data_IF_943117587454
#
_entry.id   IF_943117587454
#
_cell.length_a   1.000
_cell.length_b   1.000
_cell.length_c   1.000
_cell.angle_alpha   90.00
_cell.angle_beta   90.00
_cell.angle_gamma   90.00
#
_symmetry.space_group_name_H-M   'P 1'
#
loop_
_entity.id
_entity.type
_entity.pdbx_description
1 polymer ?
#
# COMPACT_ATOMS: atom_id res chain seq x y z
N UNK A 1 -2.04 -4.23 -23.89
CA UNK A 1 -1.09 -5.60 -24.27
C UNK A 1 0.17 -5.05 -23.40
N UNK A 2 0.22 -5.88 -22.25
CA UNK A 2 1.10 -6.30 -21.72
C UNK A 2 1.83 -7.35 -21.77
N UNK A 3 3.21 -7.23 -22.36
CA UNK A 3 4.51 -7.43 -22.27
C UNK A 3 5.35 -7.04 -21.27
N UNK A 4 6.02 -7.75 -21.28
CA UNK A 4 7.47 -7.22 -20.26
C UNK A 4 8.17 -6.00 -21.07
N UNK A 5 8.13 -4.84 -21.26
CA UNK A 5 8.96 -3.49 -21.56
C UNK A 5 9.49 -2.86 -20.14
N UNK A 6 10.36 -1.71 -20.94
CA UNK A 6 10.96 -1.11 -19.71
C UNK A 6 10.19 -0.30 -18.88
N UNK A 7 8.45 -0.18 -19.20
CA UNK A 7 7.51 0.74 -18.09
C UNK A 7 7.33 -0.02 -17.17
N UNK A 8 7.76 -1.84 -17.05
CA UNK A 8 7.27 -2.69 -15.77
C UNK A 8 7.86 -2.02 -14.44
N UNK A 9 9.23 -1.75 -14.28
CA UNK A 9 9.65 -1.42 -13.14
C UNK A 9 8.84 -0.42 -12.96
N UNK A 10 8.42 0.34 -13.35
CA UNK A 10 7.87 2.24 -12.85
C UNK A 10 6.18 1.73 -12.64
N UNK A 11 5.59 0.73 -13.17
CA UNK A 11 4.28 -0.18 -13.00
C UNK A 11 4.37 -0.40 -11.20
N UNK A 12 5.12 -0.90 -11.17
CA UNK A 12 5.46 -1.95 -9.93
C UNK A 12 5.51 -1.15 -8.77
N UNK A 13 6.34 -0.06 -9.12
CA UNK A 13 6.95 1.09 -8.17
C UNK A 13 5.39 1.77 -7.83
N UNK A 14 4.87 2.45 -9.21
CA UNK A 14 3.78 2.99 -8.53
C UNK A 14 2.48 2.38 -8.15
N UNK A 15 2.43 0.71 -8.32
CA UNK A 15 1.17 0.12 -7.68
C UNK A 15 1.74 -0.14 -6.18
N UNK A 16 3.22 -0.32 -5.80
CA UNK A 16 3.41 0.06 -4.37
C UNK A 16 3.02 0.65 -3.47
N UNK A 17 3.86 2.60 -4.33
CA UNK A 17 2.94 3.32 -3.94
C UNK A 17 1.39 3.83 -3.52
N UNK A 18 0.44 3.16 -3.84
CA UNK A 18 -0.82 2.73 -3.98
C UNK A 18 -1.26 2.19 -3.05
N UNK A 19 -0.46 1.02 -3.09
CA UNK A 19 -0.73 -0.01 -1.77
C UNK A 19 0.03 0.61 0.11
N UNK A 20 0.86 0.98 -0.26
CA UNK A 20 1.36 2.13 0.68
C UNK A 20 0.79 3.46 1.24
N UNK A 21 -0.35 4.16 0.28
CA UNK A 21 -0.62 4.82 0.91
C UNK A 21 -1.96 4.71 0.90
N UNK A 22 -2.62 3.37 0.28
CA UNK A 22 -3.68 3.02 1.26
C UNK A 22 -3.79 2.20 2.70
N UNK A 23 -2.13 1.77 3.06
CA UNK A 23 -2.06 1.09 4.23
C UNK A 23 -1.60 2.34 5.39
N UNK A 24 -1.92 3.79 4.60
CA UNK A 24 -1.78 5.18 5.67
C UNK A 24 -3.60 5.11 5.89
N UNK A 25 -4.48 5.03 5.27
CA UNK A 25 -5.79 5.33 5.45
C UNK A 25 -5.97 5.38 7.11
N UNK A 26 -6.89 6.05 7.83
CA UNK A 26 -7.39 6.04 8.72
C UNK A 26 -8.51 5.01 9.32
N UNK A 27 -8.04 3.96 10.11
CA UNK A 27 -8.45 2.49 10.50
C UNK A 27 -9.81 2.91 11.32
N UNK A 28 -9.83 3.74 11.80
CA UNK A 28 -11.06 4.16 12.65
C UNK A 28 -12.22 4.27 12.23
N UNK A 29 -11.81 4.17 10.75
CA UNK A 29 -13.32 4.94 10.02
C UNK A 29 -14.09 3.56 9.53
N UNK A 30 -14.96 3.00 9.72
CA UNK A 30 -16.01 2.15 9.53
C UNK A 30 -17.19 1.87 9.03
N UNK A 31 -17.45 0.86 8.05
CA UNK A 31 -18.71 1.05 7.75
C UNK A 31 -18.91 2.07 6.54
N UNK A 32 -20.52 2.24 5.89
CA UNK A 32 -20.21 3.04 5.01
C UNK A 32 -18.98 4.45 4.70
N UNK A 33 -18.83 5.20 5.39
CA UNK A 33 -17.43 6.00 5.28
C UNK A 33 -16.55 5.48 5.13
N UNK A 34 -16.16 4.14 5.80
CA UNK A 34 -14.90 3.46 5.39
C UNK A 34 -15.10 3.25 3.76
N UNK A 35 -15.98 2.52 3.13
CA UNK A 35 -16.32 2.46 1.61
C UNK A 35 -16.28 4.05 0.83
N UNK A 36 -16.55 5.16 1.60
CA UNK A 36 -16.77 6.33 0.56
C UNK A 36 -15.14 6.65 0.86
N UNK A 37 -14.12 6.26 1.93
CA UNK A 37 -13.19 6.93 1.74
C UNK A 37 -12.42 6.27 0.88
N UNK A 38 -12.75 4.60 0.76
CA UNK A 38 -11.58 3.93 0.11
C UNK A 38 -12.21 4.25 -1.63
N UNK A 39 -13.23 4.79 -1.65
CA UNK A 39 -13.59 4.63 -3.37
C UNK A 39 -13.16 6.15 -3.80
N UNK A 40 -12.93 7.29 -2.49
CA UNK A 40 -12.48 7.98 -3.04
C UNK A 40 -11.07 8.22 -3.05
N UNK A 41 -10.16 7.24 -2.30
CA UNK A 41 -8.85 6.92 -2.42
C UNK A 41 -8.39 6.32 -4.05
N UNK A 42 -9.40 5.51 -4.03
CA UNK A 42 -9.30 4.67 -5.37
C UNK A 42 -9.37 5.56 -6.59
N UNK A 43 -10.55 6.34 -6.52
CA UNK A 43 -10.55 7.50 -7.88
C UNK A 43 -9.02 8.30 -7.38
N UNK A 44 -8.42 8.87 -6.43
CA UNK A 44 -7.60 9.88 -6.48
C UNK A 44 -6.09 8.90 -6.96
N UNK A 45 -6.10 7.92 -6.59
CA UNK A 45 -4.95 6.95 -7.01
C UNK A 45 -4.70 6.23 -8.42
N UNK A 46 -6.33 6.52 -9.08
CA UNK A 46 -6.15 6.01 -10.20
C UNK A 46 -5.24 7.54 -11.48
N UNK A 47 -5.70 8.99 -10.44
CA UNK A 47 -4.80 9.89 -11.44
C UNK A 47 -3.05 10.01 -10.69
N UNK A 48 -2.99 9.65 -9.67
CA UNK A 48 -1.78 9.69 -9.14
C UNK A 48 -0.93 8.84 -10.07
N UNK A 49 -1.53 7.62 -10.11
CA UNK A 49 -0.44 6.15 -10.82
C UNK A 49 -0.34 7.20 -12.59
N UNK A 50 -1.73 7.37 -13.43
CA UNK A 50 -1.56 7.60 -14.42
C UNK A 50 -0.83 8.88 -14.73
N UNK A 51 0.03 9.81 -13.38
CA UNK A 51 0.66 10.96 -13.63
C UNK A 51 2.12 10.24 -13.63
N UNK A 52 2.46 9.79 -12.18
CA UNK A 52 3.62 9.10 -12.48
C UNK A 52 4.02 7.86 -13.77
N UNK A 53 3.15 7.69 -14.18
CA UNK A 53 3.74 6.35 -15.60
C UNK A 53 3.65 7.45 -16.42
N UNK A 54 3.13 8.51 -17.01
CA UNK A 54 3.31 9.97 -17.62
C UNK A 54 4.47 10.73 -17.59
N UNK A 55 4.82 11.23 -16.14
CA UNK A 55 6.03 11.50 -15.82
C UNK A 55 7.64 10.74 -16.94
N UNK A 56 7.42 9.26 -16.55
CA UNK A 56 8.55 8.67 -17.09
C UNK A 56 8.51 8.35 -18.71
N UNK A 57 7.51 8.45 -18.76
CA UNK A 57 7.20 8.05 -20.21
C UNK A 57 7.26 9.44 -21.29
N UNK A 58 6.83 10.63 -20.83
CA UNK A 58 6.78 11.71 -21.57
C UNK A 58 7.99 12.25 -22.38
N UNK A 59 9.72 12.24 -21.44
CA UNK A 59 10.84 12.79 -21.88
C UNK A 59 11.05 11.93 -23.15
N UNK A 60 10.23 10.73 -23.51
CA UNK A 60 11.07 9.60 -24.69
C UNK A 60 9.78 9.75 -25.61
N UNK A 61 8.90 10.52 -25.43
CA UNK A 61 7.73 10.79 -26.63
C UNK A 61 8.21 11.71 -27.58
N UNK A 62 8.91 10.34 -28.18
CA UNK A 62 9.46 11.45 -29.35
C UNK A 62 8.69 11.60 -30.50
N UNK A 63 7.96 12.78 -30.55
CA UNK A 63 7.01 13.11 -31.63
C UNK A 63 7.40 14.58 -32.77
N UNK A 64 6.71 15.11 -33.32
CA UNK A 64 7.09 16.28 -33.83
C UNK A 64 6.84 17.73 -32.85
N UNK A 65 7.88 18.61 -32.85
CA UNK A 65 7.56 19.69 -31.74
C UNK A 65 6.36 20.65 -31.76
N UNK A 66 5.63 19.70 -30.59
CA UNK A 66 4.54 19.97 -30.41
C UNK A 66 4.47 20.94 -29.00
N UNK A 67 3.67 21.80 -28.86
CA UNK A 67 3.35 22.38 -27.28
C UNK A 67 3.03 21.20 -26.15
N UNK A 68 2.95 19.99 -26.52
CA UNK A 68 2.95 18.91 -25.31
C UNK A 68 4.68 18.44 -25.53
N UNK A 69 5.69 18.68 -26.28
CA UNK A 69 6.64 18.01 -26.23
C UNK A 69 7.67 18.46 -24.90
N UNK A 70 8.68 17.63 -24.99
CA UNK A 70 9.77 18.05 -23.94
C UNK A 70 10.33 18.86 -24.06
N UNK A 71 11.13 19.89 -24.26
CA UNK A 71 12.02 20.46 -25.04
C UNK A 71 13.24 20.53 -23.75
N UNK A 72 14.13 19.75 -24.40
CA UNK A 72 15.58 20.12 -23.60
C UNK A 72 16.66 21.31 -23.77
N UNK A 73 16.74 21.54 -22.54
CA UNK A 73 17.20 22.82 -22.25
C UNK A 73 16.43 24.00 -21.45
N UNK A 74 14.82 24.14 -22.30
CA UNK A 74 13.85 24.70 -21.44
C UNK A 74 13.66 24.98 -20.11
N UNK A 75 13.33 25.98 -19.38
CA UNK A 75 12.83 26.47 -18.04
C UNK A 75 12.32 25.38 -17.97
N UNK A 76 12.29 24.62 -16.29
CA UNK A 76 11.67 23.90 -15.45
C UNK A 76 10.00 24.29 -15.73
N UNK A 77 10.19 25.40 -15.40
CA UNK A 77 8.33 25.89 -15.07
C UNK A 77 7.70 25.54 -16.74
N UNK A 78 8.35 25.77 -17.51
CA UNK A 78 7.42 25.96 -19.12
C UNK A 78 7.20 24.43 -19.32
N UNK A 79 8.69 23.40 -19.06
CA UNK A 79 8.16 21.95 -19.27
C UNK A 79 7.53 21.07 -18.33
N UNK A 80 7.09 21.82 -17.40
CA UNK A 80 5.97 21.21 -16.25
C UNK A 80 4.91 21.86 -16.76
N UNK A 81 4.50 22.86 -17.39
CA UNK A 81 3.48 23.12 -17.96
C UNK A 81 2.76 22.57 -19.51
N UNK A 82 4.01 22.24 -19.99
CA UNK A 82 3.86 21.44 -21.63
C UNK A 82 3.68 19.82 -20.69
N UNK A 83 4.38 19.33 -19.46
CA UNK A 83 3.88 17.98 -19.13
C UNK A 83 2.14 18.00 -19.05
N UNK A 84 2.17 19.21 -17.86
CA UNK A 84 0.51 18.88 -17.80
C UNK A 84 -0.41 19.06 -18.52
N UNK A 85 -0.25 19.95 -19.34
CA UNK A 85 -1.22 19.69 -20.82
C UNK A 85 -1.10 18.96 -21.36
N UNK A 86 -0.18 17.68 -21.75
CA UNK A 86 0.39 16.59 -22.07
C UNK A 86 -0.46 15.51 -21.20
N UNK A 87 -0.31 15.37 -19.90
CA UNK A 87 -1.10 14.22 -19.25
C UNK A 87 -2.48 15.01 -19.53
N UNK A 88 -2.95 15.64 -18.85
CA UNK A 88 -4.61 16.30 -19.46
C UNK A 88 -4.85 16.04 -20.80
N UNK A 89 -4.38 16.20 -21.97
CA UNK A 89 -4.71 16.17 -23.13
C UNK A 89 -4.93 14.50 -23.31
N UNK A 90 -3.81 13.54 -22.91
CA UNK A 90 -3.25 12.34 -23.74
C UNK A 90 -4.26 11.50 -22.38
N UNK A 91 -4.31 11.36 -21.07
CA UNK A 91 -4.17 10.45 -20.17
C UNK A 91 -5.94 10.48 -19.26
N UNK A 92 -5.50 11.75 -18.29
CA UNK A 92 -6.58 12.22 -17.65
C UNK A 92 -7.96 11.60 -18.12
N UNK A 93 -8.43 12.79 -19.20
CA UNK A 93 -9.53 12.78 -19.87
C UNK A 93 -9.80 11.41 -20.46
N UNK A 94 -9.55 10.32 -20.29
CA UNK A 94 -9.58 8.64 -20.99
C UNK A 94 -9.29 8.18 -19.96
N UNK A 95 -7.96 7.91 -19.96
CA UNK A 95 -7.67 6.13 -19.05
C UNK A 95 -7.40 6.34 -17.61
N UNK A 96 -7.36 7.60 -17.54
CA UNK A 96 -7.33 7.75 -16.14
C UNK A 96 -8.67 8.27 -15.03
N UNK A 97 -9.68 9.12 -15.99
CA UNK A 97 -10.96 8.83 -15.74
C UNK A 97 -11.67 7.36 -15.47
N UNK A 98 -11.58 6.88 -16.71
CA UNK A 98 -12.11 4.81 -17.03
C UNK A 98 -11.27 4.66 -15.64
N UNK A 99 -10.25 4.56 -15.18
CA UNK A 99 -10.13 3.64 -14.25
C UNK A 99 -10.45 4.26 -12.78
N UNK A 100 -10.55 6.01 -12.89
CA UNK A 100 -11.19 6.38 -11.60
C UNK A 100 -12.67 5.95 -11.28
N UNK A 101 -13.35 5.76 -12.74
CA UNK A 101 -14.98 5.41 -12.32
C UNK A 101 -14.91 3.98 -12.09
N UNK A 102 -13.89 2.94 -12.79
CA UNK A 102 -14.14 1.59 -12.59
C UNK A 102 -13.52 1.01 -11.33
N UNK A 103 -12.79 1.95 -10.74
CA UNK A 103 -12.11 1.77 -9.32
C UNK A 103 -13.19 2.19 -8.25
N UNK A 104 -14.12 3.20 -8.57
CA UNK A 104 -15.01 3.67 -7.55
C UNK A 104 -16.31 2.70 -7.62
N UNK A 105 -16.84 2.42 -8.86
CA UNK A 105 -17.98 1.48 -9.21
C UNK A 105 -17.63 0.22 -8.90
N UNK A 106 -16.09 -0.65 -8.83
CA UNK A 106 -16.28 -1.77 -7.94
C UNK A 106 -15.81 -1.68 -6.62
N UNK A 107 -15.25 -0.58 -6.04
CA UNK A 107 -15.23 -0.40 -4.09
C UNK A 107 -16.65 -0.57 -3.89
N UNK A 108 -17.35 0.30 -4.71
CA UNK A 108 -18.96 0.39 -3.98
C UNK A 108 -19.34 -0.77 -4.27
N UNK A 109 -19.55 -1.79 -5.43
CA UNK A 109 -20.11 -3.17 -5.82
C UNK A 109 -19.35 -4.08 -4.38
N UNK A 110 -18.04 -3.98 -5.13
CA UNK A 110 -18.00 -5.64 -4.32
C UNK A 110 -16.92 -5.47 -2.15
N UNK A 111 -16.62 -4.08 -2.46
CA UNK A 111 -16.21 -3.46 -0.96
C UNK A 111 -16.88 -4.00 0.02
N UNK A 112 -18.14 -3.64 0.14
CA UNK A 112 -18.77 -4.50 1.40
C UNK A 112 -18.95 -5.80 1.71
N UNK A 113 -18.36 -6.95 0.65
CA UNK A 113 -18.41 -8.20 0.90
C UNK A 113 -16.36 -8.25 1.21
N UNK A 114 -15.97 -7.73 0.44
CA UNK A 114 -14.56 -8.21 1.00
C UNK A 114 -14.38 -7.28 2.49
N UNK A 115 -14.61 -6.59 2.46
CA UNK A 115 -14.46 -5.90 4.25
C UNK A 115 -14.97 -6.38 4.83
N UNK A 116 -16.10 -7.30 5.03
CA UNK A 116 -17.05 -7.98 5.37
C UNK A 116 -16.04 -9.51 5.68
N UNK A 117 -15.28 -10.26 4.72
CA UNK A 117 -14.47 -11.23 4.85
C UNK A 117 -12.88 -10.95 5.42
N UNK A 118 -12.57 -9.40 5.11
CA UNK A 118 -11.34 -9.47 5.61
C UNK A 118 -11.58 -8.61 7.24
N UNK A 119 -12.52 -7.96 8.10
CA UNK A 119 -12.76 -8.00 9.02
C UNK A 119 -12.99 -8.80 10.00
N UNK A 120 -13.53 -10.04 9.79
CA UNK A 120 -13.54 -11.07 9.85
C UNK A 120 -12.68 -12.09 10.15
N UNK A 121 -12.07 -12.19 9.00
CA UNK A 121 -10.41 -12.70 9.16
C UNK A 121 -9.46 -12.14 9.93
N UNK A 122 -9.67 -10.72 9.96
CA UNK A 122 -8.49 -9.87 11.25
C UNK A 122 -9.10 -10.46 12.46
N UNK A 123 -10.21 -10.31 12.88
CA UNK A 123 -11.17 -10.75 14.30
C UNK A 123 -9.99 -12.19 14.28
N UNK A 124 -10.17 -13.13 14.14
CA UNK A 124 -10.04 -14.70 13.74
C UNK A 124 -8.73 -14.50 13.87
N UNK A 125 -7.42 -13.81 12.95
CA UNK A 125 -5.86 -13.83 13.30
C UNK A 125 -5.73 -13.16 14.66
N UNK A 126 -6.55 -12.25 15.69
CA UNK A 126 -6.07 -12.07 17.05
C UNK A 126 -4.45 -10.95 16.20
N UNK A 127 -4.32 -10.27 15.36
CA UNK A 127 -3.59 -9.43 14.94
C UNK A 127 -2.87 -8.23 15.79
N UNK A 128 -4.61 -8.15 17.07
CA UNK A 128 -4.30 -7.40 18.16
C UNK A 128 -4.14 -8.18 19.84
N UNK A 129 -4.13 -9.21 19.39
CA UNK A 129 -3.65 -10.01 20.67
C UNK A 129 -2.48 -9.57 21.36
N UNK A 130 -2.19 -8.95 22.64
CA UNK A 130 -1.49 -8.64 23.29
C UNK A 130 -0.33 -9.93 23.30
N UNK A 131 0.88 -10.14 22.94
CA UNK A 131 1.48 -11.09 23.41
C UNK A 131 1.83 -11.18 24.80
N UNK A 132 1.08 -11.81 25.71
CA UNK A 132 1.29 -12.68 26.96
C UNK A 132 2.72 -13.69 26.92
N UNK A 133 3.88 -13.51 27.35
CA UNK A 133 4.85 -14.07 27.47
C UNK A 133 4.19 -14.65 28.90
N UNK A 134 3.89 -16.09 28.99
CA UNK A 134 3.48 -16.56 30.62
C UNK A 134 5.28 -16.79 30.57
N UNK A 135 5.59 -16.41 31.74
CA UNK A 135 6.75 -17.18 32.51
C UNK A 135 6.79 -18.39 32.78
N UNK A 136 8.03 -19.24 32.02
CA UNK A 136 7.65 -20.58 32.16
C UNK A 136 7.50 -21.22 33.77
N UNK A 137 6.55 -21.41 34.52
CA UNK A 137 6.97 -22.14 35.76
C UNK A 137 8.23 -22.33 36.24
N UNK A 138 8.78 -21.20 37.25
CA UNK A 138 10.07 -21.80 37.32
C UNK A 138 10.33 -23.05 37.67
N UNK A 139 11.30 -24.37 37.21
CA UNK A 139 11.58 -25.13 37.92
C UNK A 139 11.38 -25.59 39.06
N UNK A 140 11.28 -26.91 39.40
CA UNK A 140 11.47 -27.30 40.85
C UNK A 140 12.46 -26.91 41.90
N UNK A 141 12.25 -25.73 42.58
CA UNK A 141 13.67 -25.24 43.44
C UNK A 141 14.46 -26.14 44.20
N UNK A 142 15.87 -26.46 43.73
CA UNK A 142 16.76 -27.44 44.69
C UNK A 142 15.97 -27.49 45.77
N UNK A 143 15.19 -28.52 46.26
CA UNK A 143 15.17 -28.91 47.87
C UNK A 143 16.91 -29.22 48.15
N UNK A 144 16.47 -28.52 49.15
CA UNK A 144 17.66 -28.41 50.30
C UNK A 144 16.69 -29.53 51.10
N UNK A 145 17.26 -30.19 50.99
CA UNK A 145 17.17 -31.46 52.06
C UNK A 145 18.56 -31.23 53.01
N UNK A 146 17.92 -31.26 54.68
CA UNK A 146 19.56 -30.86 55.32
C UNK A 146 19.72 -32.30 55.87
N UNK A 147 19.64 -33.43 55.16
CA UNK A 147 19.91 -34.63 55.47
C UNK A 147 21.37 -35.90 55.24
N UNK A 148 21.55 -34.73 54.58
CA UNK A 148 23.49 -35.30 54.71
C UNK A 148 24.39 -34.72 55.41
N UNK A 149 24.17 -34.49 56.97
CA UNK A 149 25.20 -33.99 57.66
C UNK A 149 25.33 -35.26 58.78
N UNK A 150 25.50 -36.97 58.69
CA UNK A 150 25.43 -37.42 59.70
C UNK A 150 26.20 -38.73 59.13
N UNK A 151 27.88 -37.94 59.24
CA UNK A 151 29.02 -39.44 58.95
C UNK A 151 29.10 -39.38 60.35
N UNK A 152 28.66 -40.67 61.23
CA UNK A 152 29.13 -41.32 62.45
C UNK A 152 30.58 -41.08 62.47
N UNK A 153 31.31 -40.82 63.28
CA UNK A 153 32.62 -41.06 64.11
C UNK A 153 32.44 -41.98 65.24
N UNK A 154 32.63 -43.18 64.84
CA UNK A 154 32.80 -44.25 65.97
C UNK A 154 34.07 -44.94 66.00
N UNK A 155 34.79 -45.68 67.02
CA UNK A 155 35.79 -45.43 67.49
C UNK A 155 37.10 -46.31 67.21
#
# INVERSE_FOLDING_TARGET
TGGLGPWLPFQMLASGWVGLGAGLLPRRVHGRAELAMLAAYGALSAFAFGFVLNMWFWPYTIGADTQLSYVAGAPVVENLHRFFLYTVATSTLGWDMGRAITNVVAILVLGPTILAVLHRAARRAAFDASVVFDPSPAGPSPSTDPADGAYDQGP
#
